data_IF_339245701327
#
_entry.id   IF_339245701327
#
_cell.length_a   1.000
_cell.length_b   1.000
_cell.length_c   1.000
_cell.angle_alpha   90.00
_cell.angle_beta   90.00
_cell.angle_gamma   90.00
#
_symmetry.space_group_name_H-M   'P 1'
#
loop_
_entity.id
_entity.type
_entity.pdbx_description
1 polymer ?
#
# COMPACT_ATOMS: atom_id res chain seq x y z
N UNK A 1 -6.73 -35.40 19.80
CA UNK A 1 -6.77 -34.49 18.97
C UNK A 1 -6.08 -33.49 19.11
N UNK A 2 -4.73 -33.43 18.80
CA UNK A 2 -3.65 -32.02 19.30
C UNK A 2 -4.11 -31.37 17.94
N UNK A 3 -5.14 -30.12 18.07
CA UNK A 3 -5.15 -28.71 17.00
C UNK A 3 -4.14 -28.12 17.42
N UNK A 4 -3.61 -28.13 15.91
CA UNK A 4 -2.11 -27.17 16.10
C UNK A 4 -2.40 -26.06 15.34
N UNK A 5 -3.21 -25.07 15.98
CA UNK A 5 -4.07 -23.43 15.55
C UNK A 5 -2.39 -22.95 14.99
N UNK A 6 -2.92 -22.36 13.49
CA UNK A 6 -2.25 -20.97 13.83
C UNK A 6 -1.13 -20.05 13.63
N UNK A 7 0.25 -21.21 12.64
CA UNK A 7 1.37 -20.54 12.57
C UNK A 7 1.42 -19.48 11.29
N UNK A 8 0.52 -19.88 10.28
CA UNK A 8 0.28 -19.31 8.94
C UNK A 8 -1.25 -18.09 9.59
N UNK A 9 -2.01 -18.21 10.08
CA UNK A 9 -2.80 -17.11 10.67
C UNK A 9 -2.01 -15.78 11.26
N UNK A 10 -0.73 -15.94 12.05
CA UNK A 10 0.17 -15.22 12.55
C UNK A 10 0.96 -14.12 11.63
N UNK A 11 1.53 -15.14 10.43
CA UNK A 11 2.37 -14.76 9.80
C UNK A 11 1.17 -13.78 8.87
N UNK A 12 0.00 -14.45 8.10
CA UNK A 12 -0.95 -13.23 7.16
C UNK A 12 -1.00 -12.06 8.17
N UNK A 13 -1.86 -11.79 9.29
CA UNK A 13 -1.83 -10.89 10.34
C UNK A 13 -0.48 -10.19 10.56
N UNK A 14 0.70 -10.89 10.54
CA UNK A 14 1.94 -10.11 10.90
C UNK A 14 2.26 -8.93 9.45
N UNK A 15 2.41 -9.80 8.62
CA UNK A 15 2.28 -9.12 6.32
C UNK A 15 0.92 -8.21 6.60
N UNK A 16 0.32 -8.07 7.14
CA UNK A 16 -0.95 -7.35 6.91
C UNK A 16 -0.47 -6.12 7.64
N UNK A 17 -0.22 -6.45 8.95
CA UNK A 17 0.33 -5.12 9.97
C UNK A 17 1.68 -4.43 8.94
N UNK A 18 2.51 -4.96 8.49
CA UNK A 18 3.80 -4.47 7.36
C UNK A 18 3.16 -3.83 6.38
N UNK A 19 2.56 -4.06 6.12
CA UNK A 19 1.44 -4.13 4.56
C UNK A 19 0.78 -2.49 5.00
N UNK A 20 0.24 -2.08 6.38
CA UNK A 20 -0.68 -1.37 6.57
C UNK A 20 0.37 -0.01 7.23
N UNK A 21 1.91 -0.24 7.67
CA UNK A 21 2.89 0.42 7.92
C UNK A 21 3.63 0.84 7.25
N UNK A 22 3.93 0.58 5.98
CA UNK A 22 4.23 0.48 4.22
C UNK A 22 3.22 2.09 3.53
N UNK A 23 1.96 1.10 3.88
CA UNK A 23 1.09 2.24 3.21
C UNK A 23 1.04 3.67 3.78
N UNK A 24 0.88 3.31 5.08
CA UNK A 24 1.05 4.53 6.00
C UNK A 24 2.30 5.90 5.76
N UNK A 25 3.35 4.79 5.68
CA UNK A 25 4.68 5.60 5.46
C UNK A 25 4.64 6.30 4.03
N UNK A 26 4.22 5.60 2.72
CA UNK A 26 3.82 6.07 1.69
C UNK A 26 3.15 7.22 1.51
N UNK A 27 2.10 7.16 2.09
CA UNK A 27 0.81 8.14 2.20
C UNK A 27 1.41 9.36 3.09
N UNK A 28 2.06 9.39 4.09
CA UNK A 28 2.89 10.30 4.51
C UNK A 28 3.79 11.08 3.92
N UNK A 29 4.68 10.29 2.79
CA UNK A 29 6.23 10.90 2.00
C UNK A 29 5.19 11.75 0.66
N UNK A 30 6.24 12.94 1.00
CA UNK A 30 6.37 14.47 0.04
C UNK A 30 5.87 14.17 -1.41
N UNK A 31 6.37 12.81 -2.19
CA UNK A 31 6.63 12.12 -3.11
C UNK A 31 4.93 11.83 -3.80
N UNK A 32 4.43 10.95 -2.33
CA UNK A 32 2.90 10.37 -2.98
C UNK A 32 2.02 11.45 -2.56
N UNK A 33 2.03 13.05 -1.69
CA UNK A 33 1.20 13.76 -1.43
C UNK A 33 1.16 14.25 -2.68
N UNK A 34 2.32 14.86 -3.44
CA UNK A 34 2.34 15.83 -4.71
C UNK A 34 1.34 14.78 -5.97
N UNK A 35 1.88 13.79 -5.86
CA UNK A 35 1.52 12.84 -6.89
C UNK A 35 -0.45 12.73 -6.63
N UNK A 36 -0.63 12.60 -5.35
CA UNK A 36 -2.22 13.23 -5.40
C UNK A 36 -2.63 14.06 -5.62
N UNK A 37 -2.30 15.45 -5.54
CA UNK A 37 -2.77 16.71 -6.00
C UNK A 37 -2.87 16.68 -6.89
N UNK A 38 -1.85 16.29 -7.94
CA UNK A 38 -1.61 16.31 -9.34
C UNK A 38 -2.54 15.38 -10.09
N UNK A 39 -3.71 14.01 -9.27
CA UNK A 39 -4.56 13.39 -9.87
C UNK A 39 -5.35 13.48 -8.88
N UNK A 40 -5.79 14.56 -7.89
CA UNK A 40 -7.10 14.41 -7.05
C UNK A 40 -8.35 13.74 -7.60
N UNK A 41 -8.33 14.27 -9.11
CA UNK A 41 -9.94 14.47 -9.74
C UNK A 41 -10.08 12.53 -10.23
N UNK A 42 -8.97 12.40 -10.44
CA UNK A 42 -9.01 10.61 -10.75
C UNK A 42 -8.94 9.91 -9.84
N UNK A 43 -8.46 10.23 -8.66
CA UNK A 43 -8.05 9.55 -7.62
C UNK A 43 -9.95 9.59 -6.56
N UNK A 44 -10.61 10.87 -6.74
CA UNK A 44 -11.87 10.60 -6.12
C UNK A 44 -12.61 9.40 -6.26
N UNK A 45 -12.83 9.07 -4.99
CA UNK A 45 -13.36 7.76 -5.10
C UNK A 45 -12.48 6.51 -4.57
N UNK A 46 -11.31 6.44 -4.91
CA UNK A 46 -10.54 5.54 -4.43
C UNK A 46 -10.40 5.53 -3.00
N UNK A 47 -9.86 4.12 -2.59
CA UNK A 47 -9.42 4.36 -1.47
C UNK A 47 -8.04 4.37 -0.99
N UNK A 48 -7.07 4.49 -0.47
CA UNK A 48 -5.84 4.77 -0.08
C UNK A 48 -4.68 3.40 -0.44
N UNK A 49 -5.52 2.76 -0.07
CA UNK A 49 -4.80 1.16 -0.89
C UNK A 49 -4.55 1.32 -2.56
N UNK A 50 -5.61 1.83 -3.07
CA UNK A 50 -5.45 1.83 -4.77
C UNK A 50 -4.92 2.62 -4.77
N UNK A 51 -5.02 4.35 -4.28
CA UNK A 51 -4.22 5.37 -4.66
C UNK A 51 -2.40 4.68 -4.53
N UNK A 52 -1.97 4.18 -3.39
CA UNK A 52 -0.65 3.68 -3.29
C UNK A 52 -0.26 2.86 -3.87
N UNK A 53 -0.92 1.48 -3.96
CA UNK A 53 -0.80 0.61 -5.83
C UNK A 53 -0.43 1.40 -6.85
N UNK A 54 -1.21 2.44 -7.39
CA UNK A 54 -1.06 3.16 -8.77
C UNK A 54 -0.27 4.03 -8.58
N UNK A 55 0.24 4.74 -7.47
CA UNK A 55 1.90 5.71 -7.09
C UNK A 55 2.70 4.51 -7.34
N UNK A 56 2.91 3.09 -6.01
CA UNK A 56 3.82 2.68 -6.71
C UNK A 56 4.43 1.85 -8.61
N UNK A 57 2.69 1.73 -9.28
CA UNK A 57 3.18 0.66 -10.31
C UNK A 57 3.77 2.03 -11.33
N UNK A 58 2.95 3.56 -11.29
CA UNK A 58 4.08 4.53 -12.04
C UNK A 58 5.19 4.69 -11.52
N UNK A 59 5.75 4.68 -10.24
CA UNK A 59 6.87 5.04 -9.71
C UNK A 59 8.51 3.68 -10.41
N UNK A 60 7.39 2.45 -10.60
CA UNK A 60 8.29 1.35 -10.81
C UNK A 60 8.58 1.62 -12.26
N UNK A 61 7.47 1.83 -12.92
CA UNK A 61 7.28 1.82 -14.47
C UNK A 61 8.55 2.89 -15.05
N UNK A 62 8.26 4.09 -14.22
CA UNK A 62 9.60 5.19 -15.03
C UNK A 62 10.68 4.93 -14.03
N UNK A 63 11.10 3.84 -13.26
CA UNK A 63 12.49 3.23 -12.74
C UNK A 63 13.26 2.20 -13.96
N UNK A 64 11.54 1.39 -14.48
CA UNK A 64 12.09 0.15 -15.63
C UNK A 64 12.77 1.09 -17.25
N UNK A 65 13.11 2.14 -16.68
CA UNK A 65 13.57 2.86 -18.49
C UNK A 65 15.07 3.15 -18.49
#
# INVERSE_FOLDING_TARGET
MAQIPASSDRQFAHDSEIWNSLKYAIAASSGFQRWQLERDAQLHGLRLEQQVQRYLRETLETLAY
#
